data_IF_783421188758
#
_entry.id   IF_783421188758
#
_cell.length_a   1.000
_cell.length_b   1.000
_cell.length_c   1.000
_cell.angle_alpha   90.00
_cell.angle_beta   90.00
_cell.angle_gamma   90.00
#
_symmetry.space_group_name_H-M   'P 1'
#
loop_
_entity.id
_entity.type
_entity.pdbx_description
1 polymer ?
#
# COMPACT_ATOMS: atom_id res chain seq x y z
N UNK A 1 13.20 10.98 -26.18
CA UNK A 1 11.72 11.52 -25.57
C UNK A 1 11.25 10.74 -25.76
N UNK A 2 10.05 10.45 -24.99
CA UNK A 2 8.42 9.74 -25.25
C UNK A 2 7.66 10.55 -25.36
N UNK A 3 7.29 10.15 -27.22
CA UNK A 3 6.21 11.30 -27.59
C UNK A 3 4.80 10.72 -26.98
N UNK A 4 4.23 10.95 -25.87
CA UNK A 4 2.89 10.86 -25.40
C UNK A 4 1.95 11.10 -26.58
N UNK A 5 0.89 10.57 -27.21
CA UNK A 5 -0.22 11.02 -27.83
C UNK A 5 -1.26 11.95 -27.17
N UNK A 6 -1.27 13.39 -27.78
CA UNK A 6 -1.77 14.26 -27.70
C UNK A 6 -3.28 13.82 -27.64
N UNK A 7 -3.94 14.32 -25.67
CA UNK A 7 -5.49 14.17 -26.08
C UNK A 7 -6.11 13.23 -24.98
N UNK A 8 -5.12 12.96 -23.74
CA UNK A 8 -5.72 12.58 -22.43
C UNK A 8 -5.29 13.85 -21.32
N UNK A 9 -7.19 14.22 -21.30
CA UNK A 9 -7.30 14.84 -20.40
C UNK A 9 -7.53 14.47 -18.74
N UNK A 10 -5.93 14.64 -18.45
CA UNK A 10 -5.76 14.18 -16.56
C UNK A 10 -6.32 14.95 -15.95
N UNK A 11 -7.30 14.13 -15.21
CA UNK A 11 -8.96 14.88 -15.00
C UNK A 11 -8.11 15.87 -13.09
N UNK A 12 -8.39 17.34 -13.69
CA UNK A 12 -8.27 18.22 -12.89
C UNK A 12 -8.01 17.98 -11.33
N UNK A 13 -8.55 17.05 -10.64
CA UNK A 13 -8.88 17.23 -9.34
C UNK A 13 -7.69 16.25 -8.81
N UNK A 14 -6.69 15.87 -8.88
CA UNK A 14 -5.43 15.36 -8.36
C UNK A 14 -4.35 16.03 -8.21
N UNK A 15 -4.63 17.52 -7.93
CA UNK A 15 -2.79 18.82 -8.25
C UNK A 15 -3.13 19.71 -6.97
N UNK A 16 -3.70 19.32 -5.83
CA UNK A 16 -3.71 20.05 -4.77
C UNK A 16 -2.59 19.73 -3.55
N UNK A 17 -2.16 18.44 -3.79
CA UNK A 17 -1.16 17.85 -2.48
C UNK A 17 0.41 18.35 -3.41
N UNK A 18 1.26 19.41 -2.12
CA UNK A 18 2.53 19.61 -2.38
C UNK A 18 3.54 18.03 -2.29
N UNK A 19 4.17 17.42 -3.35
CA UNK A 19 5.09 16.44 -3.59
C UNK A 19 5.63 16.08 -1.83
N UNK A 20 5.95 15.29 -1.77
CA UNK A 20 7.33 15.17 -0.47
C UNK A 20 8.19 15.65 -0.85
N UNK A 21 8.38 16.19 0.17
CA UNK A 21 10.35 16.77 -0.03
C UNK A 21 10.93 15.60 0.60
N UNK A 22 12.45 15.94 0.55
CA UNK A 22 13.46 15.19 0.85
C UNK A 22 13.30 14.86 2.20
N UNK A 23 12.93 15.57 3.52
CA UNK A 23 12.46 15.16 4.35
C UNK A 23 11.85 14.53 5.39
N UNK A 24 10.47 15.01 4.08
CA UNK A 24 9.82 13.82 4.77
C UNK A 24 9.83 12.17 4.54
N UNK A 25 10.61 12.32 3.30
CA UNK A 25 10.92 10.69 2.77
C UNK A 25 12.29 10.45 4.08
N UNK A 26 13.18 11.28 4.70
CA UNK A 26 13.56 11.01 5.47
C UNK A 26 13.38 10.56 7.12
N UNK A 27 12.10 11.10 7.13
CA UNK A 27 11.58 11.23 8.63
C UNK A 27 10.39 9.80 8.37
N UNK A 28 9.88 9.64 6.85
CA UNK A 28 9.49 8.02 7.18
C UNK A 28 10.23 6.81 7.16
N UNK A 29 12.15 7.24 6.45
CA UNK A 29 12.65 6.20 6.45
C UNK A 29 13.43 6.02 8.11
N UNK A 30 13.21 6.99 8.69
CA UNK A 30 13.27 6.69 10.00
C UNK A 30 12.15 6.23 11.21
N UNK A 31 11.04 6.18 10.32
CA UNK A 31 10.11 5.43 10.98
C UNK A 31 9.75 3.95 10.66
N UNK A 32 10.32 3.62 9.45
CA UNK A 32 10.57 2.19 9.01
C UNK A 32 11.85 1.80 9.65
N UNK A 33 13.09 2.38 9.47
CA UNK A 33 14.29 1.58 10.19
C UNK A 33 14.04 0.12 10.78
N UNK A 34 13.61 -0.10 11.68
CA UNK A 34 13.37 -0.96 12.60
C UNK A 34 12.30 -2.12 12.33
N UNK A 35 11.78 -1.76 10.87
CA UNK A 35 10.63 -3.01 10.85
C UNK A 35 10.62 -2.95 9.35
N UNK A 36 11.19 -2.18 8.42
CA UNK A 36 11.75 -2.62 6.96
C UNK A 36 12.42 -2.90 6.67
N UNK A 37 12.56 -3.97 6.01
CA UNK A 37 14.00 -4.84 5.03
C UNK A 37 14.72 -3.82 4.55
N UNK A 38 15.88 -3.60 4.71
CA UNK A 38 16.85 -2.82 4.10
C UNK A 38 17.37 -3.60 2.44
N UNK A 39 16.26 -3.37 1.53
CA UNK A 39 16.69 -4.32 0.66
C UNK A 39 17.76 -3.72 0.02
N UNK A 40 18.70 -4.63 -0.62
CA UNK A 40 19.90 -4.10 -1.70
C UNK A 40 19.44 -3.49 -2.82
N UNK A 41 20.92 -2.62 -3.34
CA UNK A 41 20.45 -1.89 -4.40
C UNK A 41 21.23 -3.11 -5.36
N UNK A 42 21.63 -3.33 -6.84
CA UNK A 42 21.38 -4.01 -7.48
C UNK A 42 21.94 -3.85 -9.30
N UNK A 43 23.39 -3.69 -9.24
CA UNK A 43 23.69 -3.37 -10.73
C UNK A 43 23.33 -5.19 -11.54
N UNK A 44 22.99 -4.44 -12.74
CA UNK A 44 23.28 -5.73 -13.66
C UNK A 44 24.20 -5.31 -14.96
N UNK A 45 25.22 -5.80 -15.09
CA UNK A 45 25.48 -5.15 -16.03
C UNK A 45 25.08 -5.67 -17.61
N UNK A 46 24.55 -6.52 -18.07
CA UNK A 46 23.89 -7.34 -18.90
C UNK A 46 22.60 -6.20 -19.57
N UNK A 47 21.71 -5.61 -18.78
CA UNK A 47 20.95 -4.52 -18.59
C UNK A 47 21.44 -3.78 -18.58
N UNK A 48 22.88 -2.85 -18.25
CA UNK A 48 23.44 -1.87 -18.62
C UNK A 48 23.70 -1.65 -19.79
N UNK A 49 24.74 -2.71 -20.73
CA UNK A 49 24.77 -2.77 -22.25
C UNK A 49 23.69 -2.74 -22.75
N UNK A 50 22.57 -3.23 -22.71
CA UNK A 50 21.25 -3.34 -23.34
C UNK A 50 20.72 -2.16 -23.41
N UNK A 51 20.77 -1.49 -22.62
CA UNK A 51 20.39 0.34 -22.45
C UNK A 51 20.99 1.17 -22.72
N UNK A 52 22.14 1.24 -22.44
CA UNK A 52 23.08 2.03 -23.13
C UNK A 52 23.14 3.19 -21.74
N UNK A 53 22.97 2.31 -20.51
CA UNK A 53 22.90 3.21 -19.09
C UNK A 53 23.53 2.34 -17.95
N UNK A 54 23.75 3.26 -16.58
CA UNK A 54 23.52 2.43 -15.79
C UNK A 54 22.41 2.31 -15.03
N UNK A 55 21.97 1.44 -14.55
CA UNK A 55 21.06 0.40 -13.96
C UNK A 55 20.84 -0.19 -12.73
N UNK A 56 20.10 0.11 -11.53
CA UNK A 56 19.92 0.00 -10.66
C UNK A 56 19.00 -0.71 -10.12
N UNK A 57 18.70 -2.32 -9.95
CA UNK A 57 17.15 -2.59 -9.48
C UNK A 57 17.36 -2.84 -7.92
N UNK A 58 16.28 -2.71 -7.58
CA UNK A 58 16.15 -2.39 -6.34
C UNK A 58 14.71 -3.61 -5.77
N UNK A 59 15.38 -4.89 -5.56
CA UNK A 59 14.46 -5.79 -5.39
C UNK A 59 13.51 -5.56 -3.91
N UNK A 60 12.23 -5.14 -4.44
CA UNK A 60 11.44 -5.10 -3.43
C UNK A 60 10.87 -6.02 -3.59
N UNK A 61 10.84 -7.28 -3.60
CA UNK A 61 10.21 -8.69 -3.41
C UNK A 61 10.74 -9.21 -2.07
N UNK A 62 11.91 -9.00 -1.97
CA UNK A 62 12.54 -9.10 -0.79
C UNK A 62 12.42 -8.03 0.92
N UNK A 63 11.38 -7.12 0.46
CA UNK A 63 10.55 -6.71 1.65
C UNK A 63 9.72 -7.55 2.19
N UNK A 64 9.33 -6.72 3.61
CA UNK A 64 8.25 -7.74 3.99
C UNK A 64 6.88 -7.51 3.34
N UNK A 65 6.07 -8.78 3.33
CA UNK A 65 5.09 -8.75 2.25
C UNK A 65 5.44 -9.26 1.15
N UNK A 66 6.61 -9.66 0.70
CA UNK A 66 7.09 -9.26 -1.11
C UNK A 66 6.81 -8.68 -1.90
N UNK A 67 6.43 -6.88 -1.02
CA UNK A 67 6.71 -5.56 -1.79
C UNK A 67 6.79 -4.82 -1.15
N UNK A 68 7.02 -3.43 -2.19
CA UNK A 68 7.26 -2.16 -1.73
C UNK A 68 6.04 -1.58 -1.00
N UNK A 69 5.09 -1.93 -1.02
CA UNK A 69 3.54 -1.27 -0.64
C UNK A 69 3.83 -1.92 1.18
N UNK A 70 4.37 -2.51 1.85
CA UNK A 70 4.62 -2.72 3.28
C UNK A 70 5.02 -1.27 3.95
N UNK A 71 5.96 -0.70 3.10
CA UNK A 71 6.82 1.02 3.64
C UNK A 71 5.91 1.90 3.44
N UNK A 72 5.15 2.36 2.90
CA UNK A 72 3.85 3.28 2.63
C UNK A 72 2.89 2.49 4.01
N UNK A 73 2.20 1.66 3.17
CA UNK A 73 1.08 1.14 4.46
C UNK A 73 2.06 1.24 5.77
N UNK A 74 3.33 1.12 6.53
CA UNK A 74 3.44 1.48 7.59
C UNK A 74 3.60 2.26 7.88
N UNK A 75 4.39 3.34 7.33
CA UNK A 75 4.25 4.43 7.30
C UNK A 75 3.01 5.38 7.31
N UNK A 76 1.96 5.27 6.77
CA UNK A 76 0.24 5.60 7.09
C UNK A 76 -0.27 5.24 8.46
N UNK A 77 0.28 3.56 8.40
CA UNK A 77 -0.37 3.27 10.30
C UNK A 77 0.16 4.10 11.17
N UNK A 78 1.48 4.12 10.83
CA UNK A 78 2.18 4.79 12.04
C UNK A 78 2.12 6.19 12.97
N UNK A 79 1.51 6.97 11.45
CA UNK A 79 1.16 8.51 11.58
C UNK A 79 -0.40 8.46 12.56
N UNK A 80 -1.31 7.45 12.52
CA UNK A 80 -2.44 7.12 13.01
C UNK A 80 -2.39 7.74 14.74
N UNK A 81 -2.78 8.91 15.21
CA UNK A 81 -2.95 9.34 16.33
C UNK A 81 -3.54 7.89 17.13
N UNK A 82 -2.76 7.74 18.37
CA UNK A 82 -3.19 6.48 19.55
C UNK A 82 -4.74 6.40 19.75
N UNK A 83 -5.18 7.90 19.96
CA UNK A 83 -6.50 8.01 20.68
C UNK A 83 -7.73 7.14 19.31
N UNK A 84 -7.07 7.49 17.77
CA UNK A 84 -7.52 6.90 17.05
C UNK A 84 -7.53 5.54 16.80
N UNK A 85 -6.37 4.58 17.11
CA UNK A 85 -6.11 3.50 16.80
C UNK A 85 -6.97 2.30 17.32
N UNK A 86 -8.19 2.60 18.43
CA UNK A 86 -8.96 2.08 18.80
C UNK A 86 -9.86 1.23 17.36
N UNK A 87 -9.92 2.34 16.80
CA UNK A 87 -11.14 1.97 15.60
C UNK A 87 -10.31 0.99 14.86
N UNK A 88 -9.08 0.82 14.99
CA UNK A 88 -8.35 -0.07 13.62
C UNK A 88 -8.12 0.72 12.33
N UNK A 89 -8.41 -0.19 10.76
CA UNK A 89 -7.98 0.53 9.79
C UNK A 89 -9.04 -0.15 8.89
N UNK A 90 -9.17 0.48 7.90
CA UNK A 90 -10.04 -0.46 6.58
C UNK A 90 -9.17 -0.28 5.78
N UNK A 91 -9.26 -0.96 4.42
CA UNK A 91 -8.70 -1.17 3.37
C UNK A 91 -9.15 -1.76 2.12
N UNK A 92 -9.04 -1.23 0.91
CA UNK A 92 -9.68 -2.23 -0.16
C UNK A 92 -8.72 -2.60 -1.27
N UNK A 93 -8.54 -3.45 -1.21
CA UNK A 93 -7.25 -3.90 -2.32
C UNK A 93 -7.66 -5.56 -2.62
N UNK A 94 -6.95 -6.17 -3.89
CA UNK A 94 -6.79 -7.84 -4.02
C UNK A 94 -5.24 -8.37 -4.22
N UNK A 95 -4.67 -7.36 -3.86
CA UNK A 95 -3.20 -7.59 -3.90
C UNK A 95 -2.01 -7.33 -2.70
N UNK A 96 -0.99 -6.49 -2.95
CA UNK A 96 0.08 -5.66 -2.23
C UNK A 96 -0.61 -4.93 -1.35
N UNK A 97 -0.96 -4.00 -1.59
CA UNK A 97 -1.46 -3.11 -0.29
C UNK A 97 -2.34 -3.98 0.77
N UNK A 98 -3.23 -4.62 0.19
CA UNK A 98 -3.80 -5.23 1.54
C UNK A 98 -3.11 -6.12 2.35
N UNK A 99 -2.04 -6.97 1.87
CA UNK A 99 -1.04 -7.50 2.86
C UNK A 99 0.42 -6.63 3.29
N UNK A 100 0.29 -5.67 3.06
CA UNK A 100 0.99 -4.33 3.64
C UNK A 100 -0.07 -3.45 4.52
N UNK A 101 -0.91 -3.30 4.51
CA UNK A 101 -2.02 -2.69 5.62
C UNK A 101 -1.86 -4.03 6.27
N UNK A 102 -2.26 -5.13 6.00
CA UNK A 102 -2.83 -6.21 7.21
C UNK A 102 -1.19 -6.59 8.02
N UNK A 103 -0.26 -6.23 7.48
CA UNK A 103 1.14 -6.85 8.32
C UNK A 103 1.11 -5.70 9.12
N UNK A 104 1.20 -4.52 9.04
CA UNK A 104 1.50 -3.10 9.22
C UNK A 104 0.58 -3.02 10.84
N UNK A 105 -0.22 -3.57 10.58
CA UNK A 105 -1.51 -3.35 11.70
C UNK A 105 -1.23 -4.17 12.49
N UNK A 106 -1.07 -5.43 12.16
CA UNK A 106 -0.25 -6.88 13.10
C UNK A 106 1.04 -6.19 13.89
N UNK A 107 1.45 -5.20 12.85
CA UNK A 107 2.92 -4.68 14.25
C UNK A 107 2.70 -3.81 14.84
N UNK A 108 1.54 -3.08 14.42
CA UNK A 108 1.46 -2.00 15.49
C UNK A 108 0.06 -2.13 16.48
N UNK A 109 -0.45 -3.31 16.21
CA UNK A 109 -1.48 -3.76 17.48
C UNK A 109 -2.95 -3.20 17.27
N UNK A 110 -3.10 -3.05 15.73
CA UNK A 110 -4.54 -2.20 15.24
C UNK A 110 -4.99 -3.47 14.65
N UNK A 111 -6.52 -3.43 15.19
CA UNK A 111 -7.16 -4.31 13.55
C UNK A 111 -7.42 -3.63 12.51
N UNK A 112 -7.36 -4.99 11.15
CA UNK A 112 -7.42 -4.61 10.65
C UNK A 112 -8.63 -5.50 9.51
N UNK A 113 -9.34 -4.37 8.71
CA UNK A 113 -10.68 -5.04 7.58
C UNK A 113 -10.00 -4.59 6.36
N UNK A 114 -10.24 -6.06 5.31
CA UNK A 114 -9.66 -5.81 4.20
C UNK A 114 -10.64 -6.06 2.81
N UNK A 115 -11.43 -5.46 2.18
CA UNK A 115 -12.66 -5.34 1.59
C UNK A 115 -11.67 -6.07 0.36
N UNK A 116 -11.74 -6.86 -0.09
CA UNK A 116 -11.95 -8.14 -1.38
C UNK A 116 -12.43 -8.45 -2.11
N UNK A 117 -12.07 -8.42 -3.74
CA UNK A 117 -13.09 -9.11 -4.67
C UNK A 117 -13.12 -10.74 -4.61
N UNK A 118 -14.35 -11.13 -4.46
CA UNK A 118 -14.85 -12.85 -3.95
C UNK A 118 -13.71 -13.67 -5.07
N UNK A 119 -13.15 -13.03 -6.08
CA UNK A 119 -12.67 -13.49 -7.01
C UNK A 119 -11.49 -13.64 -7.11
N UNK A 120 -10.75 -12.83 -5.91
CA UNK A 120 -9.43 -12.64 -5.74
C UNK A 120 -8.39 -14.02 -4.99
N UNK A 121 -7.43 -14.37 -6.17
CA UNK A 121 -6.72 -15.87 -5.59
C UNK A 121 -6.59 -16.10 -4.16
N UNK A 122 -7.05 -17.29 -3.92
CA UNK A 122 -7.43 -17.80 -2.49
C UNK A 122 -6.06 -17.99 -1.65
N UNK A 123 -4.66 -17.60 -2.73
CA UNK A 123 -3.64 -17.49 -1.65
C UNK A 123 -3.58 -16.49 -1.33
N UNK A 124 -3.78 -14.82 -2.19
CA UNK A 124 -3.64 -13.45 -1.47
C UNK A 124 -4.88 -13.87 -0.42
N UNK A 125 -5.80 -13.84 -0.26
CA UNK A 125 -6.74 -14.29 0.97
C UNK A 125 -6.41 -14.46 1.97
N UNK A 126 -5.46 -15.60 1.75
CA UNK A 126 -5.37 -16.73 2.90
C UNK A 126 -4.11 -15.83 3.39
N UNK A 127 -3.33 -15.34 2.90
CA UNK A 127 -1.76 -14.32 3.36
C UNK A 127 -2.22 -12.93 3.77
N UNK A 128 -3.43 -12.41 3.37
CA UNK A 128 -4.37 -11.48 4.27
C UNK A 128 -4.61 -12.19 5.47
N UNK A 129 -5.70 -13.09 5.88
CA UNK A 129 -5.96 -13.41 6.98
C UNK A 129 -4.86 -13.84 8.16
N UNK A 130 -3.54 -14.36 7.01
CA UNK A 130 -2.54 -14.58 7.93
C UNK A 130 -1.89 -13.53 8.50
N UNK A 131 -1.99 -12.57 8.19
CA UNK A 131 -1.44 -11.28 9.04
C UNK A 131 -3.06 -10.74 10.24
N UNK A 132 -3.64 -11.52 10.25
CA UNK A 132 -4.63 -10.95 11.24
C UNK A 132 -5.98 -10.42 10.72
N UNK A 133 -5.64 -10.05 9.80
CA UNK A 133 -6.82 -8.89 9.43
C UNK A 133 -7.92 -9.66 8.91
N UNK A 134 -9.29 -9.44 9.00
CA UNK A 134 -10.49 -9.93 8.61
C UNK A 134 -10.39 -9.03 7.08
N UNK A 135 -10.95 -10.48 6.17
CA UNK A 135 -11.13 -10.22 4.60
C UNK A 135 -12.62 -9.99 4.50
N UNK A 136 -13.41 -9.10 4.29
CA UNK A 136 -14.44 -9.11 3.73
C UNK A 136 -14.97 -9.00 1.94
N UNK A 137 -15.23 -9.82 1.38
CA UNK A 137 -15.40 -10.09 0.15
C UNK A 137 -16.86 -8.89 -0.43
N UNK A 138 -16.45 -9.09 -1.35
CA UNK A 138 -17.18 -8.54 -2.46
C UNK A 138 -17.63 -8.66 -4.01
N UNK A 139 -18.52 -8.75 -4.54
CA UNK A 139 -18.88 -8.96 -5.99
C UNK A 139 -18.56 -7.71 -6.75
N UNK A 140 -17.67 -7.97 -7.61
CA UNK A 140 -16.66 -6.86 -8.60
C UNK A 140 -17.38 -6.66 -9.68
N UNK A 141 -18.82 -7.30 -9.95
CA UNK A 141 -19.29 -6.87 -11.07
C UNK A 141 -20.88 -5.95 -10.29
N UNK A 142 -21.12 -5.86 -9.19
CA UNK A 142 -22.39 -5.25 -8.56
C UNK A 142 -22.04 -4.35 -7.49
N UNK A 143 -20.82 -4.35 -6.93
CA UNK A 143 -20.56 -3.61 -5.75
C UNK A 143 -19.04 -2.85 -5.42
N UNK A 144 -19.50 -1.38 -5.15
CA UNK A 144 -18.87 -0.74 -4.95
C UNK A 144 -17.63 -0.77 -3.60
N UNK A 145 -16.43 -1.67 -3.96
CA UNK A 145 -15.67 -2.06 -3.16
C UNK A 145 -15.12 -0.76 -1.52
N UNK A 146 -15.30 0.87 -2.44
CA UNK A 146 -14.55 1.81 -2.08
C UNK A 146 -15.90 2.01 -0.66
N UNK A 147 -17.15 1.83 -1.31
CA UNK A 147 -18.60 2.64 -0.80
C UNK A 147 -18.61 1.46 0.62
N UNK A 148 -18.05 0.04 0.40
CA UNK A 148 -18.46 -0.85 0.93
C UNK A 148 -17.17 -0.47 2.25
N UNK A 149 -15.78 -0.38 1.95
CA UNK A 149 -15.08 -0.15 3.20
C UNK A 149 -14.84 1.60 4.37
N UNK A 150 -15.85 2.49 3.21
CA UNK A 150 -16.06 3.70 4.01
C UNK A 150 -17.15 3.48 4.74
N UNK A 151 -18.74 2.62 4.42
CA UNK A 151 -19.30 2.16 5.26
C UNK A 151 -18.94 1.46 6.63
N UNK A 152 -17.83 0.29 6.22
CA UNK A 152 -17.31 -0.69 7.71
C UNK A 152 -16.61 0.89 8.64
N UNK A 153 -15.89 1.44 7.92
CA UNK A 153 -15.27 2.45 8.80
C UNK A 153 -15.65 3.79 9.35
N UNK A 154 -16.93 3.71 8.90
CA UNK A 154 -17.84 4.56 9.68
C UNK A 154 -18.80 4.25 10.61
N UNK A 155 -18.63 2.38 10.76
CA UNK A 155 -19.64 1.64 11.96
C UNK A 155 -18.67 1.91 12.60
N UNK A 156 -17.18 1.26 12.45
CA UNK A 156 -16.05 1.04 13.54
C UNK A 156 -15.07 2.22 14.27
N UNK A 157 -15.26 2.89 13.37
CA UNK A 157 -14.56 4.78 13.85
C UNK A 157 -13.07 4.59 13.38
N UNK A 158 -12.88 3.27 12.52
CA UNK A 158 -11.37 3.29 11.73
C UNK A 158 -11.16 4.14 10.95
N UNK A 159 -9.58 3.84 10.61
CA UNK A 159 -9.20 4.69 9.64
C UNK A 159 -9.28 4.41 8.16
N UNK A 160 -9.87 5.02 7.13
CA UNK A 160 -9.64 4.08 5.97
C UNK A 160 -8.31 4.40 5.00
N UNK A 161 -7.44 3.62 4.46
CA UNK A 161 -6.47 3.13 3.95
C UNK A 161 -6.58 2.52 2.60
N UNK A 162 -6.58 4.05 1.65
CA UNK A 162 -6.67 3.92 0.48
C UNK A 162 -5.02 3.12 -0.21
N UNK A 163 -5.44 2.63 -1.41
CA UNK A 163 -4.02 2.02 -2.09
C UNK A 163 -3.69 3.02 -2.57
N UNK A 164 -3.77 3.97 -2.94
CA UNK A 164 -3.59 5.11 -3.95
C UNK A 164 -4.09 6.67 -3.38
N UNK A 165 -3.43 7.80 -3.53
CA UNK A 165 -3.24 9.17 -3.08
C UNK A 165 -3.73 9.57 -1.62
N UNK A 166 -3.13 8.69 -0.61
CA UNK A 166 -3.02 9.24 0.53
C UNK A 166 -1.69 9.73 1.19
#
# INVERSE_FOLDING_TARGET
ALILPHGARYNAFMIDKTPPALADIEAAARVLAPYAVRTPLISCPALDERVGARVFVKPEILQRTGSFKFRGAFNKLSSIPQAARAGGVVAFSSGNHAQGVAAAAQILGMQAAIVMPADAPVSKRERTKGYGAEVVLYDRAREDREAIARDIAGKRGATLVPPYDD
#
